data_IF_028330583057
#
_entry.id   IF_028330583057
#
_cell.length_a   1.000
_cell.length_b   1.000
_cell.length_c   1.000
_cell.angle_alpha   90.00
_cell.angle_beta   90.00
_cell.angle_gamma   90.00
#
_symmetry.space_group_name_H-M   'P 1'
#
loop_
_entity.id
_entity.type
_entity.pdbx_description
1 polymer ?
#
# COMPACT_ATOMS: atom_id res chain seq x y z
N UNK A 1 -28.35 92.99 40.02
CA UNK A 1 -27.29 91.92 40.66
C UNK A 1 -27.83 91.24 41.22
N UNK A 2 -27.92 89.85 40.85
CA UNK A 2 -28.37 88.22 41.67
C UNK A 2 -29.23 89.23 43.10
N UNK A 3 -30.47 88.32 43.13
CA UNK A 3 -30.82 87.30 43.56
C UNK A 3 -32.46 86.43 43.21
N UNK A 4 -31.96 85.04 43.30
CA UNK A 4 -33.22 83.94 43.12
C UNK A 4 -34.19 83.95 43.22
N UNK A 5 -34.58 82.79 42.31
CA UNK A 5 -36.36 81.98 42.95
C UNK A 5 -36.25 80.60 42.46
N UNK A 6 -36.33 79.78 43.76
CA UNK A 6 -37.67 78.40 44.03
C UNK A 6 -37.41 77.39 43.11
N UNK A 7 -36.73 76.52 43.52
CA UNK A 7 -37.73 75.31 43.48
C UNK A 7 -37.95 74.60 43.08
N UNK A 8 -37.78 73.07 42.86
CA UNK A 8 -38.64 71.82 43.06
C UNK A 8 -38.02 70.65 43.29
N UNK A 9 -38.75 69.57 44.13
CA UNK A 9 -38.50 68.52 44.34
C UNK A 9 -38.90 67.27 43.42
N UNK A 10 -38.53 66.59 43.14
CA UNK A 10 -38.14 65.54 42.40
C UNK A 10 -37.51 64.09 43.02
N UNK A 11 -38.36 63.53 43.99
CA UNK A 11 -37.24 62.16 44.56
C UNK A 11 -38.23 61.24 43.42
N UNK A 12 -37.24 60.36 42.76
CA UNK A 12 -37.84 59.28 41.68
C UNK A 12 -36.76 58.51 42.30
N UNK A 13 -36.65 57.57 42.81
CA UNK A 13 -37.40 56.05 43.01
C UNK A 13 -36.71 55.26 42.38
N UNK A 14 -35.70 53.98 43.09
CA UNK A 14 -34.87 53.19 42.66
C UNK A 14 -35.36 51.99 41.92
N UNK A 15 -34.73 51.48 40.81
CA UNK A 15 -34.99 50.39 40.06
C UNK A 15 -33.50 49.84 39.23
N UNK A 16 -32.78 49.22 40.48
CA UNK A 16 -31.30 48.90 40.14
C UNK A 16 -31.72 47.54 39.16
N UNK A 17 -31.71 47.55 37.71
CA UNK A 17 -31.71 46.69 36.72
C UNK A 17 -30.69 45.78 36.91
N UNK A 18 -29.69 45.02 37.67
CA UNK A 18 -28.66 44.09 37.89
C UNK A 18 -28.64 43.19 36.60
N UNK A 19 -28.50 43.25 35.52
CA UNK A 19 -27.97 42.75 34.27
C UNK A 19 -27.36 41.70 34.26
N UNK A 20 -27.20 40.69 35.00
CA UNK A 20 -26.38 39.74 35.46
C UNK A 20 -25.24 39.06 34.02
N UNK A 21 -24.40 39.33 33.51
CA UNK A 21 -23.83 38.84 32.91
C UNK A 21 -23.44 36.98 32.97
N UNK A 22 -24.45 36.83 32.21
CA UNK A 22 -23.97 35.26 31.75
C UNK A 22 -22.31 35.24 30.35
N UNK A 23 -21.51 35.47 30.89
CA UNK A 23 -20.11 35.52 30.16
C UNK A 23 -20.05 34.03 30.19
N UNK A 24 -20.47 32.92 28.68
CA UNK A 24 -19.99 31.76 28.41
C UNK A 24 -18.25 32.07 28.30
N UNK A 25 -18.39 31.24 29.46
CA UNK A 25 -16.55 31.15 29.58
C UNK A 25 -16.66 29.68 28.85
N UNK A 26 -16.00 30.31 27.32
CA UNK A 26 -15.67 29.08 26.44
C UNK A 26 -14.23 28.57 27.31
N UNK A 27 -14.10 27.50 28.65
CA UNK A 27 -12.71 27.19 28.33
C UNK A 27 -11.97 26.40 26.94
N UNK A 28 -11.46 27.19 26.68
CA UNK A 28 -10.40 26.91 25.72
C UNK A 28 -9.53 25.44 26.37
N UNK A 29 -9.90 24.60 26.46
CA UNK A 29 -9.18 23.54 26.45
C UNK A 29 -7.76 23.84 26.13
N UNK A 30 -6.35 24.35 25.93
CA UNK A 30 -5.33 24.39 24.83
C UNK A 30 -5.47 22.39 25.14
N UNK A 31 -5.83 21.89 23.62
CA UNK A 31 -4.79 20.55 24.17
C UNK A 31 -3.44 20.83 23.40
N UNK A 32 -2.64 20.82 24.61
CA UNK A 32 -1.21 20.96 24.51
C UNK A 32 -0.98 19.70 23.84
N UNK A 33 -1.22 19.44 22.62
CA UNK A 33 -0.70 18.47 22.23
C UNK A 33 1.15 18.27 22.48
N UNK A 34 1.54 17.64 23.07
CA UNK A 34 3.22 17.19 23.16
C UNK A 34 3.70 17.34 22.37
N UNK A 35 4.63 18.31 21.84
CA UNK A 35 5.67 18.32 20.26
C UNK A 35 6.05 17.17 19.92
N UNK A 36 5.02 17.17 19.07
CA UNK A 36 4.92 15.19 18.25
C UNK A 36 5.99 15.76 16.88
N UNK A 37 7.17 15.42 16.56
CA UNK A 37 8.06 15.02 15.74
C UNK A 37 7.28 14.38 14.52
N UNK A 38 7.58 14.85 13.32
CA UNK A 38 7.00 14.65 12.00
C UNK A 38 7.84 13.53 12.06
N UNK A 39 7.10 12.11 11.31
CA UNK A 39 7.46 11.05 10.17
C UNK A 39 8.05 11.65 9.37
N UNK A 40 9.55 11.12 9.75
CA UNK A 40 10.41 11.30 8.39
C UNK A 40 10.85 9.98 7.23
N UNK A 41 10.73 10.12 6.25
CA UNK A 41 10.47 8.66 5.04
C UNK A 41 11.26 9.53 4.22
N UNK A 42 12.62 9.14 4.07
CA UNK A 42 13.48 9.24 2.92
C UNK A 42 14.19 8.09 2.24
N UNK A 43 14.64 8.18 1.04
CA UNK A 43 15.05 7.09 0.73
C UNK A 43 16.47 7.61 -0.68
N UNK A 44 16.94 6.78 -1.10
CA UNK A 44 18.08 6.90 -2.34
C UNK A 44 17.73 5.59 -2.79
N UNK A 45 17.98 5.36 -4.50
CA UNK A 45 17.96 4.34 -5.47
C UNK A 45 19.64 4.31 -5.95
N UNK A 46 20.40 3.16 -5.93
CA UNK A 46 21.28 2.87 -6.64
C UNK A 46 21.38 1.90 -7.85
N UNK A 47 22.18 1.99 -8.59
CA UNK A 47 22.46 0.54 -9.29
C UNK A 47 23.95 -0.14 -8.80
N UNK A 48 22.81 -1.06 -8.42
CA UNK A 48 24.35 -2.43 -8.49
C UNK A 48 24.48 -3.41 -9.33
N UNK A 49 23.86 -3.53 -10.36
CA UNK A 49 23.90 -4.30 -11.53
C UNK A 49 23.36 -3.92 -12.62
N UNK A 50 23.51 -4.11 -13.88
CA UNK A 50 22.50 -3.52 -14.89
C UNK A 50 21.35 -4.59 -14.56
N UNK A 51 20.00 -3.66 -14.19
CA UNK A 51 18.76 -4.09 -14.31
C UNK A 51 18.39 -4.04 -12.70
N UNK A 52 19.24 -3.93 -11.93
CA UNK A 52 19.09 -4.43 -10.30
C UNK A 52 19.63 -3.07 -9.69
N UNK A 53 18.65 -2.78 -9.08
CA UNK A 53 18.57 -1.66 -8.03
C UNK A 53 18.37 -1.71 -6.16
N UNK A 54 19.39 -1.21 -6.12
CA UNK A 54 19.49 -1.26 -4.11
C UNK A 54 18.77 0.12 -3.82
N UNK A 55 17.55 -0.11 -3.31
CA UNK A 55 16.71 0.53 -2.34
C UNK A 55 16.96 0.62 -0.98
N UNK A 56 17.53 1.68 -0.30
CA UNK A 56 17.87 2.63 0.98
C UNK A 56 17.05 3.67 1.61
N UNK A 57 16.64 3.71 2.26
CA UNK A 57 16.15 4.74 3.32
C UNK A 57 16.55 4.80 4.65
N UNK A 58 16.15 6.16 5.18
CA UNK A 58 16.49 6.80 7.01
C UNK A 58 15.15 6.80 7.32
N UNK A 59 14.67 6.50 8.18
CA UNK A 59 13.12 6.58 8.89
C UNK A 59 13.26 6.93 10.31
N UNK A 60 12.18 7.38 11.42
CA UNK A 60 11.97 7.31 12.49
C UNK A 60 10.31 6.51 12.65
N UNK A 61 10.72 5.82 11.68
CA UNK A 61 9.59 4.81 12.03
C UNK A 61 9.83 3.96 13.17
N UNK A 62 9.06 3.30 14.05
CA UNK A 62 9.06 2.05 14.77
C UNK A 62 9.75 0.77 13.86
N UNK A 63 10.80 0.00 15.15
CA UNK A 63 11.43 -1.14 14.08
C UNK A 63 10.39 -2.17 13.82
N UNK A 64 10.56 -3.19 12.60
CA UNK A 64 9.76 -4.24 11.96
C UNK A 64 8.44 -3.35 11.27
N UNK A 65 8.39 -2.21 11.16
CA UNK A 65 7.53 -1.52 10.44
C UNK A 65 7.47 -1.78 9.10
N UNK A 66 7.09 -2.04 7.79
CA UNK A 66 7.19 -2.43 6.51
C UNK A 66 7.03 -1.44 6.17
N UNK A 67 7.74 -1.40 4.76
CA UNK A 67 8.02 -0.65 4.02
C UNK A 67 7.67 -1.01 2.71
N UNK A 68 6.51 -0.99 1.70
CA UNK A 68 6.67 -1.11 -0.04
C UNK A 68 7.32 -0.35 -0.53
N UNK A 69 7.68 -1.21 -1.86
CA UNK A 69 8.81 -0.73 -2.40
C UNK A 69 8.75 -0.79 -3.86
N UNK A 70 8.29 -0.28 -4.97
CA UNK A 70 7.91 -0.28 -5.85
C UNK A 70 8.39 0.63 -7.18
N UNK A 71 8.34 -0.33 -8.35
CA UNK A 71 9.34 0.54 -9.13
C UNK A 71 8.43 0.66 -10.53
N UNK A 72 8.10 1.77 -10.86
CA UNK A 72 6.96 1.82 -12.12
C UNK A 72 7.87 2.56 -13.18
N UNK A 73 7.43 2.16 -14.69
CA UNK A 73 7.51 2.92 -15.79
C UNK A 73 6.65 3.45 -16.88
N UNK A 74 6.27 4.62 -16.58
CA UNK A 74 5.08 5.60 -17.25
C UNK A 74 5.40 5.26 -18.53
N UNK A 75 3.89 4.93 -19.75
CA UNK A 75 3.89 4.38 -21.08
C UNK A 75 3.11 5.30 -21.51
N UNK A 76 3.74 5.57 -22.92
CA UNK A 76 2.96 7.04 -23.55
C UNK A 76 2.15 6.01 -24.68
N UNK A 77 0.98 6.30 -24.96
CA UNK A 77 0.20 5.82 -26.40
C UNK A 77 0.91 6.44 -27.64
N UNK A 78 2.12 5.47 -28.49
CA UNK A 78 2.10 6.32 -29.90
C UNK A 78 1.44 6.80 -30.92
N UNK A 79 0.08 6.01 -30.79
CA UNK A 79 -1.37 6.84 -31.30
C UNK A 79 -1.50 8.24 -31.14
N UNK A 80 -1.19 9.24 -31.91
CA UNK A 80 -1.28 10.86 -32.14
C UNK A 80 -2.70 10.67 -32.67
N UNK A 81 -4.12 9.66 -32.39
CA UNK A 81 -5.45 10.63 -32.87
C UNK A 81 -5.32 11.85 -32.03
N UNK A 82 -5.87 12.72 -32.76
CA UNK A 82 -6.23 14.24 -32.22
C UNK A 82 -7.05 14.07 -31.35
N UNK A 83 -7.90 13.24 -31.37
CA UNK A 83 -9.10 13.39 -30.58
C UNK A 83 -9.88 12.61 -29.13
N UNK A 84 -8.93 12.09 -28.28
CA UNK A 84 -9.01 11.75 -26.85
C UNK A 84 -8.33 12.47 -26.15
N UNK A 85 -9.29 13.86 -25.83
CA UNK A 85 -8.83 15.02 -24.86
C UNK A 85 -8.46 14.89 -23.22
N UNK A 86 -8.20 12.96 -23.25
CA UNK A 86 -8.01 12.18 -22.04
C UNK A 86 -7.26 10.82 -21.84
N UNK A 87 -6.42 11.04 -22.63
CA UNK A 87 -5.50 9.82 -22.56
C UNK A 87 -4.58 9.98 -21.69
N UNK A 88 -5.11 9.03 -20.53
CA UNK A 88 -4.41 8.42 -19.43
C UNK A 88 -3.31 8.36 -19.75
N UNK A 89 -2.08 8.62 -19.16
CA UNK A 89 -1.29 7.54 -19.30
C UNK A 89 -1.02 6.22 -18.20
N UNK A 90 -0.46 5.24 -18.90
CA UNK A 90 -0.61 3.91 -18.88
C UNK A 90 0.62 3.75 -17.94
N UNK A 91 0.68 2.80 -17.33
CA UNK A 91 1.80 2.57 -16.32
C UNK A 91 2.42 0.89 -16.15
N UNK A 92 3.94 0.83 -15.99
CA UNK A 92 3.98 -0.52 -16.08
C UNK A 92 4.78 -0.69 -14.30
N UNK A 93 4.17 -1.79 -13.76
CA UNK A 93 5.08 -1.94 -12.31
C UNK A 93 6.13 -2.68 -12.79
N UNK A 94 7.16 -2.51 -12.79
CA UNK A 94 8.40 -3.24 -13.05
C UNK A 94 8.93 -4.34 -12.04
N UNK A 95 8.89 -3.43 -10.76
CA UNK A 95 9.45 -4.83 -9.66
C UNK A 95 8.72 -3.55 -8.63
N UNK A 96 8.46 -5.12 -7.14
CA UNK A 96 7.62 -4.87 -6.14
C UNK A 96 8.37 -5.25 -5.24
N UNK A 97 8.87 -4.93 -4.04
CA UNK A 97 9.41 -5.60 -2.87
C UNK A 97 9.05 -4.89 -1.58
N UNK A 98 9.41 -5.84 -0.43
CA UNK A 98 9.44 -5.23 0.88
C UNK A 98 10.44 -5.20 2.11
N UNK A 99 10.53 -4.22 2.92
CA UNK A 99 11.58 -3.55 3.47
C UNK A 99 11.04 -4.02 4.56
N UNK A 100 11.83 -4.16 5.76
CA UNK A 100 11.38 -3.80 6.67
C UNK A 100 12.34 -3.22 7.93
N UNK A 101 12.20 -1.70 8.61
CA UNK A 101 12.45 -1.02 9.45
C UNK A 101 13.58 -1.63 10.35
N UNK A 102 14.77 -1.25 10.86
CA UNK A 102 15.89 -1.81 11.48
C UNK A 102 16.59 -0.46 11.81
N UNK A 103 16.64 -0.28 13.38
CA UNK A 103 17.25 0.71 14.03
C UNK A 103 17.29 2.23 13.18
N UNK A 104 15.83 2.41 12.18
CA UNK A 104 15.19 3.96 12.00
C UNK A 104 16.01 3.55 10.20
N UNK A 105 16.30 2.34 9.72
CA UNK A 105 17.07 2.23 8.27
C UNK A 105 16.02 1.41 7.78
N UNK A 106 16.20 0.84 6.51
CA UNK A 106 15.79 0.32 5.42
C UNK A 106 16.21 -0.15 3.99
N UNK A 107 16.46 -1.26 3.95
CA UNK A 107 17.09 -1.53 2.48
C UNK A 107 16.43 -2.62 1.47
N UNK A 108 15.89 -2.49 0.50
CA UNK A 108 15.49 -3.60 -0.50
C UNK A 108 16.56 -3.76 -1.86
N UNK A 109 16.21 -4.63 -2.34
CA UNK A 109 16.89 -4.67 -3.97
C UNK A 109 15.40 -5.34 -5.61
N UNK A 110 15.74 -4.54 -5.74
CA UNK A 110 14.60 -4.50 -6.87
C UNK A 110 15.24 -4.95 -8.38
N UNK A 111 14.69 -5.57 -8.98
CA UNK A 111 15.13 -6.48 -10.13
C UNK A 111 14.29 -5.70 -11.36
N UNK A 112 14.37 -4.54 -12.14
CA UNK A 112 13.39 -4.14 -13.14
C UNK A 112 13.16 -5.12 -14.13
N UNK A 113 14.33 -5.78 -14.64
CA UNK A 113 14.22 -6.96 -16.30
C UNK A 113 14.01 -7.77 -15.26
N UNK A 114 13.47 -9.04 -16.49
CA UNK A 114 13.22 -9.95 -16.50
C UNK A 114 13.62 -10.77 -17.43
N UNK A 115 14.11 -12.18 -17.37
CA UNK A 115 14.50 -12.82 -18.43
C UNK A 115 13.31 -13.42 -19.50
N UNK A 116 13.55 -12.94 -21.30
CA UNK A 116 12.22 -13.52 -21.26
C UNK A 116 12.38 -14.79 -22.07
N UNK A 117 11.92 -15.39 -22.74
CA UNK A 117 11.48 -16.97 -23.23
C UNK A 117 12.81 -17.14 -24.34
N UNK A 118 13.08 -16.01 -24.78
CA UNK A 118 13.44 -16.09 -26.10
C UNK A 118 15.20 -15.93 -25.22
N UNK A 119 15.78 -15.70 -23.58
CA UNK A 119 16.27 -15.54 -23.12
C UNK A 119 17.33 -13.56 -22.83
N UNK A 120 16.24 -12.79 -23.78
CA UNK A 120 16.31 -11.54 -23.59
C UNK A 120 15.96 -10.91 -22.59
N UNK A 121 16.56 -10.28 -22.01
CA UNK A 121 16.37 -8.99 -21.04
C UNK A 121 15.03 -7.90 -21.20
N UNK A 122 13.98 -8.26 -20.58
CA UNK A 122 12.75 -7.36 -20.75
C UNK A 122 12.46 -7.30 -19.69
N UNK A 123 11.62 -5.49 -19.63
CA UNK A 123 10.45 -5.21 -18.62
C UNK A 123 9.72 -5.76 -18.40
N UNK A 124 8.51 -5.90 -17.88
CA UNK A 124 7.53 -6.37 -17.90
C UNK A 124 6.75 -6.20 -18.93
N UNK A 125 6.26 -4.80 -19.28
CA UNK A 125 5.34 -4.22 -20.27
C UNK A 125 5.80 -4.66 -21.71
N UNK A 126 7.25 -5.13 -21.96
CA UNK A 126 7.47 -5.48 -23.34
C UNK A 126 7.36 -6.99 -23.36
N UNK A 127 7.46 -7.83 -22.33
CA UNK A 127 6.59 -9.21 -22.54
C UNK A 127 5.50 -9.26 -22.93
N UNK A 128 4.47 -8.27 -22.30
CA UNK A 128 3.35 -8.18 -22.65
C UNK A 128 2.90 -7.26 -23.31
N UNK A 129 3.34 -6.50 -24.26
CA UNK A 129 3.30 -5.69 -25.08
C UNK A 129 2.74 -6.48 -26.73
N UNK A 130 3.07 -7.23 -26.90
CA UNK A 130 2.61 -8.30 -27.96
C UNK A 130 1.61 -9.01 -27.98
N UNK A 131 1.33 -9.25 -26.75
CA UNK A 131 0.21 -10.04 -25.99
C UNK A 131 -1.45 -9.61 -25.97
N UNK A 132 -0.87 -7.90 -25.40
CA UNK A 132 -1.82 -6.82 -25.36
C UNK A 132 -2.39 -6.05 -26.62
N UNK A 133 -1.37 -6.35 -27.63
CA UNK A 133 -1.53 -5.11 -28.91
C UNK A 133 -0.98 -3.98 -28.53
N UNK A 134 -0.21 -3.43 -27.34
CA UNK A 134 0.11 -2.11 -27.11
C UNK A 134 1.08 -1.30 -27.73
N UNK A 135 0.45 -0.49 -28.56
CA UNK A 135 1.22 0.88 -28.80
C UNK A 135 1.52 1.78 -28.27
N UNK A 136 2.94 1.36 -27.23
CA UNK A 136 3.40 2.22 -26.27
C UNK A 136 4.64 2.78 -26.23
N UNK A 137 5.18 4.10 -26.00
CA UNK A 137 6.58 4.47 -25.45
C UNK A 137 6.73 4.51 -24.38
N UNK A 138 8.05 3.89 -23.86
CA UNK A 138 8.42 4.22 -22.11
C UNK A 138 8.99 5.48 -22.19
N UNK A 139 8.58 6.06 -20.80
CA UNK A 139 9.38 7.07 -20.19
C UNK A 139 10.86 6.75 -20.08
N UNK A 140 11.62 7.38 -20.66
CA UNK A 140 13.05 7.31 -19.84
C UNK A 140 13.11 7.05 -18.19
N UNK A 141 12.26 7.63 -17.59
CA UNK A 141 12.49 7.76 -15.89
C UNK A 141 11.57 6.40 -15.46
N UNK A 142 12.18 5.62 -14.85
CA UNK A 142 11.38 5.01 -13.08
C UNK A 142 11.34 5.81 -12.52
N UNK A 143 10.05 6.06 -11.87
CA UNK A 143 9.64 6.12 -10.41
C UNK A 143 9.69 4.98 -9.49
N UNK A 144 10.36 5.13 -9.03
CA UNK A 144 10.73 4.80 -7.74
C UNK A 144 9.91 5.01 -6.48
N UNK A 145 8.73 4.40 -5.64
CA UNK A 145 7.67 4.43 -4.79
C UNK A 145 8.31 3.68 -3.54
N UNK A 146 8.21 4.15 -2.45
CA UNK A 146 8.49 4.02 -0.80
C UNK A 146 6.66 4.45 -0.29
N UNK A 147 6.07 3.49 0.17
CA UNK A 147 4.68 3.76 0.59
C UNK A 147 4.93 2.60 2.04
N UNK A 148 3.68 3.05 2.74
CA UNK A 148 3.68 2.18 4.25
C UNK A 148 2.86 1.02 4.08
N UNK A 149 3.34 -0.19 3.64
CA UNK A 149 2.77 -1.37 3.90
C UNK A 149 2.14 -2.29 4.70
N UNK A 150 0.74 -1.89 5.48
CA UNK A 150 0.04 -2.26 6.45
C UNK A 150 -0.77 -3.58 5.53
N UNK A 151 -0.24 -4.64 5.88
CA UNK A 151 -0.75 -6.13 5.30
C UNK A 151 -1.70 -6.95 5.73
N UNK A 152 -1.64 -6.51 7.23
CA UNK A 152 -2.85 -7.22 7.70
C UNK A 152 -3.58 -6.54 8.69
N UNK A 153 -5.00 -6.93 8.63
CA UNK A 153 -5.83 -6.26 9.40
C UNK A 153 -5.42 -5.93 11.03
N UNK A 154 -4.15 -6.59 11.67
CA UNK A 154 -3.49 -6.05 12.73
C UNK A 154 -2.86 -4.64 12.46
N UNK A 155 -2.41 -4.53 11.44
CA UNK A 155 -1.42 -3.44 11.07
C UNK A 155 -1.98 -2.43 10.53
N UNK A 156 -3.50 -1.86 10.63
CA UNK A 156 -3.85 -1.08 10.02
C UNK A 156 -2.91 -0.06 10.12
N UNK A 157 -3.45 1.06 9.52
CA UNK A 157 -2.56 2.66 9.71
C UNK A 157 -2.96 2.79 10.60
N UNK A 158 -4.07 3.06 11.42
CA UNK A 158 -4.75 3.61 12.56
C UNK A 158 -3.86 2.83 14.07
N UNK A 159 -3.26 1.43 13.79
CA UNK A 159 -2.52 0.75 14.48
C UNK A 159 -1.18 1.18 14.73
N UNK A 160 -0.77 1.45 13.15
CA UNK A 160 0.35 2.52 13.40
C UNK A 160 0.45 3.46 14.06
N UNK A 161 -0.50 4.63 13.66
CA UNK A 161 -0.64 5.77 14.31
C UNK A 161 -0.37 5.89 15.53
N UNK A 162 -1.46 4.83 16.70
CA UNK A 162 -1.13 4.33 17.98
C UNK A 162 0.32 4.07 18.58
N UNK A 163 0.92 3.54 17.68
CA UNK A 163 2.60 3.22 18.29
C UNK A 163 3.36 4.81 17.94
N UNK A 164 3.37 5.08 16.72
CA UNK A 164 3.31 6.71 16.88
C UNK A 164 3.15 7.78 17.56
N UNK A 165 1.67 7.54 17.77
CA UNK A 165 1.26 8.59 19.09
C UNK A 165 2.19 8.33 20.67
N UNK A 166 2.43 6.74 20.99
CA UNK A 166 3.23 6.55 22.55
C UNK A 166 4.82 6.73 21.68
N UNK A 167 5.14 6.83 20.80
CA UNK A 167 6.47 7.40 20.41
C UNK A 167 6.60 9.55 20.12
N UNK A 168 5.31 9.60 20.38
CA UNK A 168 5.30 11.08 20.38
C UNK A 168 5.56 12.00 18.71
N UNK A 169 5.32 10.47 17.60
CA UNK A 169 5.15 11.05 16.46
C UNK A 169 3.86 10.94 15.42
N UNK A 170 4.13 11.93 14.44
CA UNK A 170 3.05 11.87 13.63
C UNK A 170 2.94 12.16 11.95
N UNK A 171 2.41 11.45 11.53
CA UNK A 171 2.31 11.54 9.84
C UNK A 171 1.93 12.96 9.56
N UNK A 172 3.40 13.56 8.73
CA UNK A 172 3.64 14.70 8.13
C UNK A 172 2.40 14.70 7.05
N UNK A 173 1.53 16.03 6.92
CA UNK A 173 0.74 15.99 5.82
C UNK A 173 1.76 16.05 4.52
N UNK A 174 2.18 16.21 4.51
CA UNK A 174 3.20 16.36 2.76
C UNK A 174 3.53 14.74 2.64
N UNK A 175 3.66 13.98 3.00
CA UNK A 175 3.79 12.28 3.20
C UNK A 175 2.28 11.65 2.74
N UNK A 176 1.12 12.18 3.43
CA UNK A 176 0.07 11.82 3.39
C UNK A 176 -0.65 12.13 2.16
N UNK A 177 -1.20 10.60 1.26
CA UNK A 177 -1.78 11.02 0.27
C UNK A 177 -3.39 10.96 0.33
N UNK A 178 -4.30 10.44 -0.31
CA UNK A 178 -5.64 10.37 -0.21
C UNK A 178 -6.45 9.68 -1.65
N UNK A 179 -6.67 8.78 -1.56
CA UNK A 179 -7.23 7.80 -2.70
C UNK A 179 -8.78 8.67 -2.98
N UNK A 180 -9.19 8.10 -4.10
CA UNK A 180 -10.56 9.22 -4.08
C UNK A 180 -11.41 8.43 -3.49
N UNK A 181 -11.75 7.24 -3.08
CA UNK A 181 -12.41 6.78 -1.76
C UNK A 181 -12.19 7.28 -0.22
N UNK A 182 -11.19 8.37 -0.55
CA UNK A 182 -11.16 9.05 0.75
C UNK A 182 -9.82 8.57 2.00
N UNK A 183 -9.57 7.21 1.42
CA UNK A 183 -8.26 6.54 2.05
C UNK A 183 -7.01 7.11 2.08
N UNK A 184 -6.55 7.47 3.12
CA UNK A 184 -4.89 7.77 3.43
C UNK A 184 -3.99 6.63 3.63
N UNK A 185 -2.85 7.38 2.83
CA UNK A 185 -1.46 6.53 2.85
C UNK A 185 -0.22 7.19 2.48
N UNK A 186 0.42 6.92 3.15
CA UNK A 186 1.55 7.32 3.34
C UNK A 186 2.76 7.10 2.32
N UNK A 187 3.26 8.02 1.68
CA UNK A 187 4.30 7.51 0.28
C UNK A 187 5.46 8.52 0.01
N UNK A 188 6.78 8.30 -0.41
CA UNK A 188 7.44 9.33 -1.17
C UNK A 188 7.95 8.67 -2.41
N UNK A 189 8.17 9.51 -3.21
CA UNK A 189 8.81 8.84 -4.86
C UNK A 189 10.22 9.80 -4.37
N UNK A 190 10.93 8.96 -5.55
CA UNK A 190 11.83 9.16 -5.97
C UNK A 190 11.84 8.81 -7.98
N UNK A 191 11.91 10.13 -9.08
CA UNK A 191 11.95 9.69 -10.33
C UNK A 191 13.48 9.78 -10.56
N UNK A 192 14.36 8.14 -11.19
CA UNK A 192 15.79 8.11 -11.90
C UNK A 192 15.67 7.59 -13.29
N UNK A 193 16.69 8.55 -14.22
CA UNK A 193 16.81 7.35 -15.45
C UNK A 193 16.95 6.10 -15.57
N UNK A 194 16.85 5.47 -16.04
CA UNK A 194 16.69 4.14 -16.05
C UNK A 194 16.94 3.24 -17.11
N UNK A 195 18.08 3.20 -18.69
CA UNK A 195 18.06 2.45 -19.54
C UNK A 195 17.10 1.06 -19.63
N UNK A 196 16.95 1.43 -21.17
CA UNK A 196 15.65 -0.10 -20.96
C UNK A 196 16.97 -0.91 -21.23
N UNK A 197 16.28 -2.20 -21.58
CA UNK A 197 17.06 -3.75 -21.46
C UNK A 197 17.85 -3.45 -22.40
N UNK A 198 19.23 -4.13 -21.98
CA UNK A 198 20.31 -4.58 -23.22
C UNK A 198 20.70 -6.36 -22.60
N UNK A 199 21.28 -6.92 -23.81
CA UNK A 199 22.04 -8.13 -24.21
C UNK A 199 20.82 -9.31 -23.93
N UNK A 200 21.44 -10.33 -23.40
CA UNK A 200 20.93 -11.65 -23.74
C UNK A 200 21.37 -12.30 -22.40
N UNK A 201 20.92 -13.48 -22.02
CA UNK A 201 21.27 -14.64 -20.86
C UNK A 201 20.41 -16.14 -21.15
N UNK A 202 20.99 -16.64 -20.54
CA UNK A 202 20.68 -17.97 -20.88
C UNK A 202 19.13 -18.26 -20.48
N UNK A 203 18.32 -19.14 -21.83
CA UNK A 203 17.04 -19.16 -21.14
C UNK A 203 16.24 -19.52 -19.79
N UNK A 204 15.52 -18.68 -19.24
CA UNK A 204 15.05 -19.21 -18.58
C UNK A 204 14.66 -21.10 -18.21
N UNK A 205 14.90 -21.77 -17.33
CA UNK A 205 14.25 -23.10 -17.24
C UNK A 205 12.25 -22.97 -17.38
N UNK A 206 11.77 -23.66 -18.26
CA UNK A 206 10.81 -23.57 -18.32
C UNK A 206 10.30 -23.77 -16.61
N UNK A 207 9.26 -23.19 -15.90
CA UNK A 207 8.56 -23.36 -15.16
C UNK A 207 7.58 -24.96 -14.77
N UNK A 208 7.76 -25.32 -13.56
CA UNK A 208 6.81 -26.74 -13.70
C UNK A 208 5.49 -26.94 -14.41
N UNK A 209 4.50 -25.40 -13.72
CA UNK A 209 3.42 -24.73 -14.74
C UNK A 209 3.65 -24.58 -16.25
N UNK A 210 4.95 -24.87 -17.18
CA UNK A 210 4.88 -24.83 -18.26
C UNK A 210 5.01 -26.22 -18.73
N UNK A 211 5.45 -26.69 -17.98
CA UNK A 211 5.58 -28.31 -18.67
C UNK A 211 4.55 -29.58 -18.10
N UNK A 212 4.23 -30.34 -18.82
CA UNK A 212 3.40 -31.37 -18.75
C UNK A 212 1.65 -30.47 -19.17
N UNK A 213 1.75 -29.27 -19.69
CA UNK A 213 0.70 -28.39 -19.80
C UNK A 213 -0.12 -27.67 -18.88
N UNK A 214 1.16 -27.36 -17.60
CA UNK A 214 0.90 -26.25 -16.42
C UNK A 214 -0.42 -27.23 -15.81
N UNK A 215 -1.06 -26.53 -15.14
CA UNK A 215 -2.19 -26.67 -14.39
C UNK A 215 -3.59 -26.61 -15.47
N UNK A 216 -3.39 -26.95 -16.57
CA UNK A 216 -4.14 -27.70 -17.96
C UNK A 216 -5.70 -28.86 -17.12
N UNK A 217 -6.19 -29.10 -18.19
CA UNK A 217 -7.15 -29.07 -17.87
C UNK A 217 -6.92 -31.20 -16.79
N UNK A 218 -6.34 -30.55 -15.86
CA UNK A 218 -6.87 -31.78 -14.63
C UNK A 218 -8.33 -32.52 -14.22
N UNK A 219 -8.84 -31.54 -15.11
CA UNK A 219 -10.66 -31.93 -14.42
C UNK A 219 -10.84 -32.97 -15.84
N UNK A 220 -9.86 -33.04 -16.52
CA UNK A 220 -10.15 -34.21 -17.65
C UNK A 220 -8.90 -35.17 -17.25
N UNK A 221 -8.89 -35.83 -15.95
CA UNK A 221 -8.39 -36.82 -15.76
C UNK A 221 -9.56 -37.64 -16.54
N UNK A 222 -8.75 -38.38 -17.30
CA UNK A 222 -9.36 -39.97 -17.73
C UNK A 222 -10.26 -40.47 -16.29
N UNK A 223 -11.30 -40.92 -16.78
CA UNK A 223 -12.01 -41.87 -15.24
C UNK A 223 -11.15 -42.85 -14.67
N UNK A 224 -10.46 -43.10 -13.78
CA UNK A 224 -9.79 -44.29 -13.24
C UNK A 224 -10.23 -45.52 -14.03
N UNK A 225 -9.24 -46.09 -14.82
CA UNK A 225 -9.18 -47.03 -15.30
C UNK A 225 -9.72 -48.00 -14.54
N UNK A 226 -11.18 -48.82 -15.34
CA UNK A 226 -11.57 -49.95 -14.66
C UNK A 226 -10.26 -51.08 -14.19
N UNK A 227 -10.75 -51.35 -12.94
CA UNK A 227 -9.63 -52.28 -12.05
C UNK A 227 -10.13 -53.61 -12.90
N UNK A 228 -9.10 -54.30 -12.99
CA UNK A 228 -9.54 -55.45 -14.15
C UNK A 228 -9.36 -56.79 -13.22
N UNK A 229 -9.20 -56.72 -12.11
CA UNK A 229 -9.97 -57.24 -11.01
C UNK A 229 -11.19 -56.92 -10.30
N UNK A 230 -12.05 -58.10 -10.60
CA UNK A 230 -13.29 -57.82 -9.39
C UNK A 230 -12.65 -58.15 -8.10
N UNK A 231 -12.80 -57.20 -7.83
CA UNK A 231 -12.90 -57.04 -6.00
C UNK A 231 -13.75 -57.19 -5.25
N UNK A 232 -13.86 -58.58 -4.63
CA UNK A 232 -14.97 -58.86 -3.64
C UNK A 232 -14.87 -57.81 -2.45
N UNK A 233 -16.36 -57.30 -2.39
CA UNK A 233 -16.95 -56.59 -1.40
C UNK A 233 -16.16 -57.10 0.08
N UNK A 234 -15.37 -56.76 1.08
CA UNK A 234 -15.07 -57.64 2.17
C UNK A 234 -16.75 -58.03 2.78
N UNK A 235 -16.16 -58.83 3.45
CA UNK A 235 -17.70 -59.65 3.75
C UNK A 235 -18.19 -58.65 5.55
N UNK A 236 -17.27 -58.16 5.58
CA UNK A 236 -17.60 -56.66 6.94
C UNK A 236 -17.02 -55.64 6.65
N UNK A 237 -17.44 -54.37 7.14
CA UNK A 237 -17.21 -53.07 6.72
C UNK A 237 -15.82 -53.23 7.85
N UNK A 238 -14.27 -52.95 7.30
CA UNK A 238 -13.41 -52.68 8.24
C UNK A 238 -13.83 -50.98 8.19
N UNK A 239 -13.91 -50.75 9.29
CA UNK A 239 -13.41 -49.03 9.37
C UNK A 239 -12.76 -49.36 10.37
N UNK A 240 -11.61 -47.98 10.40
CA UNK A 240 -10.18 -47.77 11.46
C UNK A 240 -11.18 -46.38 12.16
N UNK A 241 -12.30 -46.22 12.56
CA UNK A 241 -12.98 -45.26 13.11
C UNK A 241 -13.14 -45.76 13.99
N UNK A 242 -12.93 -44.91 15.13
CA UNK A 242 -12.90 -45.10 16.57
C UNK A 242 -14.40 -45.71 17.00
N UNK A 243 -14.32 -47.01 17.75
CA UNK A 243 -15.52 -47.50 18.19
C UNK A 243 -16.31 -46.82 19.02
N UNK A 244 -18.00 -46.40 18.38
CA UNK A 244 -18.65 -45.73 19.09
C UNK A 244 -19.44 -46.22 20.12
N UNK A 245 -19.55 -45.71 21.35
CA UNK A 245 -20.12 -46.01 23.03
C UNK A 245 -20.78 -47.12 22.90
N UNK A 246 -21.77 -47.34 22.16
CA UNK A 246 -23.48 -47.96 21.56
C UNK A 246 -22.76 -49.43 21.36
N UNK A 247 -21.61 -49.33 20.98
CA UNK A 247 -21.13 -50.95 20.20
C UNK A 247 -20.36 -51.78 21.58
N UNK A 248 -20.03 -50.68 22.33
CA UNK A 248 -19.17 -51.76 23.71
C UNK A 248 -20.39 -52.33 24.86
N UNK A 249 -21.93 -52.58 24.71
CA UNK A 249 -22.84 -52.55 25.49
C UNK A 249 -23.35 -54.34 24.70
N UNK A 250 -23.20 -54.52 24.15
CA UNK A 250 -22.79 -56.01 23.52
C UNK A 250 -22.32 -57.20 23.82
#
# INVERSE_FOLDING_TARGET
>A
MSIFQTSSIMRAAAATVLLTSITTGCQYIPFIDPIAGNVDLQFSVKSAEPGVYEVSGDTNLPDKTRVAIVAVRYLEPTDTTPQRLNQKSTYSVLAYQTAQVQAGKWQTQLSLWQVATDGTHKEAWQIDQKKLKLAVKPDENVVFLATLNPVSEVDQLSGLEQQLREKKLKLGGKLIYTTPEGQQYVQVLQAQAVPLPEGKTNKPQPRTEEINGGWGRRYLMPGEPQNPYLLEPPAERQTNAPSRREEFLR
#
